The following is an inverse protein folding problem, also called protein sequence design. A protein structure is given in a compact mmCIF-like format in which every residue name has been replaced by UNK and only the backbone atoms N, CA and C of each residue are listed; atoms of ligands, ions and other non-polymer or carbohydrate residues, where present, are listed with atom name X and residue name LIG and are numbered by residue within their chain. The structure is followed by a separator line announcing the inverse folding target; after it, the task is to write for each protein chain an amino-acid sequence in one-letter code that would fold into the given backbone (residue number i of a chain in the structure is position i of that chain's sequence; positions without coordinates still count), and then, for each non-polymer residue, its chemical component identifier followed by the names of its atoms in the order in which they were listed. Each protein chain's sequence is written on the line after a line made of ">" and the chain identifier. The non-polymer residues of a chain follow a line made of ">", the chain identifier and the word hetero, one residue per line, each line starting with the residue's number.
data_IF_405806763973
#
_entry.id   IF_405806763973
#
_cell.length_a   1.000
_cell.length_b   1.000
_cell.length_c   1.000
_cell.angle_alpha   90.00
_cell.angle_beta   90.00
_cell.angle_gamma   90.00
#
_symmetry.space_group_name_H-M   'P 1'
#
loop_
_entity.id
_entity.type
_entity.pdbx_description
1 polymer ?
#
# COMPACT_ATOMS: atom_id res chain seq x y z
N UNK A 1 16.19 -48.32 2.21
CA UNK A 1 14.79 -48.52 3.40
C UNK A 1 15.40 -47.37 4.09
N UNK A 2 14.53 -46.54 4.00
CA UNK A 2 14.60 -45.86 5.32
C UNK A 2 13.81 -45.66 6.80
N UNK A 3 15.01 -46.08 7.64
CA UNK A 3 14.21 -46.41 9.19
C UNK A 3 13.59 -45.49 9.32
N UNK A 4 12.15 -45.15 9.61
CA UNK A 4 11.39 -44.75 9.92
C UNK A 4 10.91 -44.19 11.53
N UNK A 5 11.89 -45.32 12.24
CA UNK A 5 11.67 -46.11 13.50
C UNK A 5 13.08 -45.55 14.44
N UNK A 6 13.71 -44.38 13.82
CA UNK A 6 14.16 -43.57 15.13
C UNK A 6 13.69 -43.24 16.16
N UNK A 7 13.98 -42.83 17.04
CA UNK A 7 13.84 -41.92 18.39
C UNK A 7 13.19 -40.65 17.24
N UNK A 8 14.57 -40.26 16.76
CA UNK A 8 14.29 -38.75 16.03
C UNK A 8 13.05 -38.97 15.17
N UNK A 9 12.77 -39.88 14.41
CA UNK A 9 11.68 -39.89 13.47
C UNK A 9 10.28 -39.86 14.07
N UNK A 10 10.17 -40.92 15.52
CA UNK A 10 8.95 -40.23 16.35
C UNK A 10 8.77 -39.32 16.85
N UNK A 11 9.79 -38.28 17.23
CA UNK A 11 9.75 -36.84 17.79
C UNK A 11 9.26 -35.73 16.54
N UNK A 12 9.74 -36.08 15.15
CA UNK A 12 9.07 -35.50 13.99
C UNK A 12 7.47 -35.37 13.82
N UNK A 13 7.29 -36.99 13.85
CA UNK A 13 6.01 -37.31 13.59
C UNK A 13 5.10 -37.00 14.73
N UNK A 14 5.54 -36.86 15.83
CA UNK A 14 4.88 -36.29 17.18
C UNK A 14 4.57 -34.62 16.86
N UNK A 15 6.00 -34.24 16.04
CA UNK A 15 5.58 -32.48 16.06
C UNK A 15 4.98 -31.84 15.05
N UNK A 16 4.54 -32.81 14.07
CA UNK A 16 3.68 -32.86 13.02
C UNK A 16 2.11 -33.08 13.38
N UNK A 17 2.16 -34.23 14.62
CA UNK A 17 0.55 -34.44 14.91
C UNK A 17 0.15 -33.44 15.50
N UNK A 18 0.92 -33.02 16.44
CA UNK A 18 0.95 -31.55 17.45
C UNK A 18 0.18 -30.35 16.73
N UNK A 19 1.31 -30.01 15.99
CA UNK A 19 1.15 -29.20 15.04
C UNK A 19 -0.18 -29.10 14.10
N UNK A 20 -0.37 -30.00 13.58
CA UNK A 20 -1.61 -30.67 12.45
C UNK A 20 -2.70 -30.30 13.09
N UNK A 21 -2.77 -30.89 14.61
CA UNK A 21 -3.53 -30.87 15.57
C UNK A 21 -4.17 -29.24 15.91
N UNK A 22 -2.91 -28.43 16.21
CA UNK A 22 -3.41 -27.13 17.12
C UNK A 22 -3.82 -26.43 15.35
N UNK A 23 -3.03 -26.53 14.40
CA UNK A 23 -3.51 -25.69 12.92
C UNK A 23 -5.45 -25.93 12.97
N UNK A 24 -5.58 -27.68 12.52
CA UNK A 24 -7.09 -27.95 12.83
C UNK A 24 -7.93 -27.20 13.69
N UNK A 25 -7.49 -27.54 14.65
CA UNK A 25 -8.13 -26.75 15.98
C UNK A 25 -8.51 -25.70 15.80
N UNK A 26 -7.53 -24.74 14.83
CA UNK A 26 -7.86 -23.10 15.27
C UNK A 26 -8.77 -22.66 14.06
N UNK A 27 -8.33 -23.88 13.10
CA UNK A 27 -9.64 -24.23 11.78
C UNK A 27 -10.46 -23.68 12.03
N UNK A 28 -10.97 -24.85 12.79
CA UNK A 28 -12.43 -25.00 13.46
C UNK A 28 -13.41 -23.98 14.16
N UNK A 29 -12.12 -22.65 14.51
CA UNK A 29 -13.16 -21.88 15.23
C UNK A 29 -12.71 -20.70 14.39
N UNK A 30 -12.73 -21.02 13.21
CA UNK A 30 -12.61 -19.56 12.23
C UNK A 30 -13.17 -19.98 11.26
N UNK A 31 -14.70 -19.27 10.72
CA UNK A 31 -15.84 -19.70 10.05
C UNK A 31 -15.51 -19.00 8.78
N UNK A 32 -14.32 -18.59 8.58
CA UNK A 32 -13.84 -18.22 6.70
C UNK A 32 -13.07 -18.49 6.21
N UNK A 33 -13.05 -18.58 4.81
CA UNK A 33 -12.14 -19.08 3.52
C UNK A 33 -10.85 -19.20 3.76
N UNK A 34 -10.19 -19.57 5.09
CA UNK A 34 -8.61 -19.80 5.16
C UNK A 34 -8.64 -21.41 4.89
N UNK A 35 -9.09 -22.69 4.64
CA UNK A 35 -9.46 -23.55 4.70
C UNK A 35 -8.13 -24.28 3.50
N UNK A 36 -7.90 -23.36 1.98
CA UNK A 36 -7.24 -23.48 1.05
C UNK A 36 -5.94 -23.23 1.43
N UNK A 37 -5.50 -21.82 2.08
CA UNK A 37 -4.42 -21.56 2.81
C UNK A 37 -3.67 -22.57 3.82
N UNK A 38 -4.43 -22.92 4.74
CA UNK A 38 -3.84 -23.89 5.71
C UNK A 38 -3.60 -25.53 5.04
N UNK A 39 -4.97 -25.80 4.52
CA UNK A 39 -4.13 -26.85 3.91
C UNK A 39 -2.79 -26.44 2.96
N UNK A 40 -2.41 -25.71 1.71
CA UNK A 40 -1.43 -25.74 1.59
C UNK A 40 -0.06 -25.64 2.29
N UNK A 41 -0.40 -25.15 2.99
CA UNK A 41 0.79 -24.84 4.57
C UNK A 41 1.12 -25.98 4.96
N UNK A 42 0.00 -26.48 5.51
CA UNK A 42 0.42 -28.23 5.82
C UNK A 42 0.92 -29.23 4.52
N UNK A 43 0.26 -29.16 3.35
CA UNK A 43 0.94 -29.84 2.84
C UNK A 43 2.32 -29.50 2.41
N UNK A 44 2.76 -28.44 2.49
CA UNK A 44 4.12 -27.67 2.22
C UNK A 44 5.25 -28.33 3.27
N UNK A 45 4.30 -28.00 4.74
CA UNK A 45 4.95 -28.35 6.28
C UNK A 45 5.44 -30.53 5.93
N UNK A 46 4.26 -31.28 4.96
CA UNK A 46 4.51 -32.19 5.02
C UNK A 46 5.71 -32.69 3.81
N UNK A 47 5.68 -31.77 3.13
CA UNK A 47 6.42 -32.48 1.70
C UNK A 47 8.40 -31.73 2.39
N UNK A 48 8.26 -30.42 2.86
CA UNK A 48 9.68 -29.74 3.86
C UNK A 48 9.90 -31.13 4.63
N UNK A 49 9.31 -31.41 5.95
CA UNK A 49 9.84 -33.03 6.38
C UNK A 49 10.54 -33.64 5.70
N UNK A 50 10.08 -34.17 4.60
CA UNK A 50 10.04 -35.29 3.91
C UNK A 50 11.32 -34.56 3.11
N UNK A 51 11.94 -33.78 2.84
CA UNK A 51 13.33 -32.67 1.83
C UNK A 51 14.31 -32.59 3.06
N UNK A 52 13.94 -32.25 4.41
CA UNK A 52 14.83 -31.86 5.25
C UNK A 52 15.55 -33.02 5.64
N UNK A 53 14.39 -34.31 5.98
CA UNK A 53 15.32 -35.28 6.12
C UNK A 53 15.49 -36.57 5.56
N UNK A 54 15.37 -36.19 4.10
CA UNK A 54 16.37 -36.75 2.89
C UNK A 54 17.78 -36.08 2.66
N UNK A 55 17.93 -34.83 2.52
CA UNK A 55 18.98 -34.36 2.22
C UNK A 55 19.65 -33.75 3.84
N UNK A 56 19.53 -33.65 4.55
CA UNK A 56 20.40 -33.01 5.59
C UNK A 56 20.24 -34.12 7.11
N UNK A 57 21.56 -33.99 7.90
CA UNK A 57 21.39 -34.67 8.94
C UNK A 57 20.43 -34.45 10.00
N UNK A 58 20.05 -35.75 10.45
CA UNK A 58 18.89 -35.06 11.69
C UNK A 58 18.56 -33.84 12.28
N UNK A 59 19.98 -33.19 12.92
CA UNK A 59 19.73 -32.22 14.08
C UNK A 59 19.41 -31.06 12.89
N UNK A 60 19.71 -30.27 11.76
CA UNK A 60 19.72 -29.75 10.81
C UNK A 60 18.39 -29.71 10.35
N UNK A 61 17.79 -31.28 10.14
CA UNK A 61 16.48 -31.26 9.52
C UNK A 61 15.68 -31.04 10.47
N UNK A 62 15.70 -31.57 11.59
CA UNK A 62 14.33 -31.00 12.45
C UNK A 62 14.37 -29.79 13.49
N UNK A 63 16.03 -29.05 13.39
CA UNK A 63 15.99 -27.48 13.45
C UNK A 63 15.62 -26.61 12.51
N UNK A 64 15.36 -27.41 10.96
CA UNK A 64 14.65 -26.62 9.52
C UNK A 64 13.03 -26.84 9.96
N UNK A 65 12.95 -27.84 10.01
CA UNK A 65 11.60 -28.31 10.43
C UNK A 65 10.77 -27.22 11.22
N UNK A 66 11.31 -27.88 12.88
CA UNK A 66 10.77 -27.05 13.75
C UNK A 66 10.09 -25.36 13.54
N UNK A 67 11.88 -24.66 12.72
CA UNK A 67 11.74 -23.33 12.37
C UNK A 67 10.31 -23.06 11.33
N UNK A 68 10.15 -24.11 10.34
CA UNK A 68 8.98 -23.86 9.46
C UNK A 68 7.95 -24.08 10.35
N UNK A 69 7.32 -24.94 11.09
CA UNK A 69 6.36 -25.22 12.20
C UNK A 69 6.25 -23.87 12.92
N UNK A 70 7.42 -22.90 13.51
CA UNK A 70 6.87 -21.75 14.30
C UNK A 70 6.55 -21.02 13.12
N UNK A 71 7.23 -20.54 12.13
CA UNK A 71 6.86 -19.63 10.92
C UNK A 71 5.37 -19.98 10.23
N UNK A 72 5.04 -21.24 10.40
CA UNK A 72 3.96 -21.03 9.54
C UNK A 72 2.65 -21.08 11.43
N UNK A 73 3.21 -21.35 12.33
CA UNK A 73 2.74 -20.75 13.51
C UNK A 73 2.00 -19.65 13.41
N UNK A 74 3.29 -18.62 13.15
CA UNK A 74 2.81 -17.03 13.35
C UNK A 74 2.49 -16.79 12.09
N UNK A 75 2.19 -16.82 11.30
CA UNK A 75 1.50 -16.56 10.19
C UNK A 75 0.07 -16.75 10.04
N UNK A 76 -0.09 -18.32 10.62
CA UNK A 76 -1.43 -18.73 10.80
C UNK A 76 -2.30 -17.75 11.93
N UNK A 77 -1.24 -17.36 13.05
CA UNK A 77 -2.19 -16.62 13.99
C UNK A 77 -2.21 -15.37 13.66
N UNK A 78 -1.22 -14.61 12.80
CA UNK A 78 -1.92 -13.34 12.25
C UNK A 78 -3.27 -13.21 11.46
N UNK A 79 -3.85 -14.24 10.91
CA UNK A 79 -5.74 -14.65 10.56
C UNK A 79 -6.42 -14.36 11.45
N UNK A 80 -6.36 -13.70 12.61
CA UNK A 80 -7.13 -13.77 13.70
C UNK A 80 -7.88 -12.26 13.48
N UNK A 81 -9.35 -11.89 12.85
CA UNK A 81 -9.57 -10.67 12.86
C UNK A 81 -10.73 -10.43 14.08
N UNK A 82 -10.50 -9.68 14.48
CA UNK A 82 -11.31 -8.87 15.62
C UNK A 82 -12.52 -8.74 15.00
N UNK A 83 -13.61 -9.18 16.10
CA UNK A 83 -15.01 -8.51 15.99
C UNK A 83 -15.02 -7.24 14.84
N UNK A 84 -16.02 -6.46 14.41
CA UNK A 84 -16.39 -4.94 14.21
C UNK A 84 -16.77 -4.16 15.32
N UNK A 85 -17.62 -4.80 16.15
CA UNK A 85 -18.37 -4.01 17.75
C UNK A 85 -18.59 -2.69 17.69
N UNK A 86 -18.59 -1.87 16.45
CA UNK A 86 -19.05 -0.36 16.68
C UNK A 86 -17.67 0.33 15.85
N UNK A 87 -16.86 -0.47 16.02
CA UNK A 87 -15.58 0.72 15.77
C UNK A 87 -15.56 1.20 14.99
N UNK A 88 -15.12 2.43 14.84
CA UNK A 88 -15.11 3.62 14.43
C UNK A 88 -14.14 4.04 13.47
N UNK A 89 -13.65 4.12 11.98
CA UNK A 89 -12.48 4.65 11.06
C UNK A 89 -13.25 5.50 10.35
N UNK A 90 -12.04 6.48 10.40
CA UNK A 90 -11.62 7.66 9.62
C UNK A 90 -10.45 7.38 8.44
N UNK A 91 -11.63 7.86 7.10
CA UNK A 91 -10.63 7.22 5.96
C UNK A 91 -10.66 9.03 5.64
N UNK A 92 -9.29 8.90 4.86
CA UNK A 92 -9.16 10.22 4.37
C UNK A 92 -8.64 10.09 2.29
N UNK A 93 -9.40 10.74 2.07
CA UNK A 93 -9.62 10.54 0.25
C UNK A 93 -10.80 9.47 -0.23
N UNK A 94 -12.03 9.71 0.64
CA UNK A 94 -12.89 9.23 0.41
C UNK A 94 -13.85 8.99 -0.53
N UNK A 95 -13.73 10.38 -1.32
CA UNK A 95 -14.42 10.56 -2.85
C UNK A 95 -14.26 9.76 -4.27
N UNK A 96 -13.13 8.65 -3.66
CA UNK A 96 -12.51 7.96 -5.05
C UNK A 96 -12.03 6.45 -4.82
N UNK A 97 -11.42 5.90 -5.99
CA UNK A 97 -10.71 4.85 -5.86
C UNK A 97 -10.79 4.25 -4.43
N UNK A 98 -9.13 3.89 -3.94
CA UNK A 98 -9.09 2.62 -2.74
C UNK A 98 -10.10 3.42 -1.58
N UNK A 99 -9.95 4.99 -1.08
CA UNK A 99 -10.59 5.02 0.25
C UNK A 99 -12.19 5.28 0.00
N UNK A 100 -12.67 5.33 -1.53
CA UNK A 100 -14.26 5.32 -1.52
C UNK A 100 -14.69 3.65 -1.53
N UNK A 101 -14.15 2.93 -1.74
CA UNK A 101 -14.36 1.40 -1.99
C UNK A 101 -14.27 1.22 -0.53
N UNK A 102 -13.07 1.19 0.48
CA UNK A 102 -12.94 0.81 1.42
C UNK A 102 -13.96 1.38 2.19
N UNK A 103 -14.91 2.72 2.25
CA UNK A 103 -15.68 3.48 2.55
C UNK A 103 -16.78 2.26 3.01
N UNK A 104 -17.31 2.09 1.75
CA UNK A 104 -18.70 0.98 1.21
C UNK A 104 -18.54 0.06 2.13
N UNK A 105 -17.06 -0.67 1.36
CA UNK A 105 -17.00 -1.64 2.04
C UNK A 105 -17.12 -2.00 4.15
N UNK A 106 -16.15 -1.11 4.47
CA UNK A 106 -16.52 -1.13 5.78
C UNK A 106 -17.67 -0.73 6.33
N UNK A 107 -18.81 0.11 5.88
CA UNK A 107 -20.30 0.25 6.04
C UNK A 107 -21.05 -0.64 6.10
N UNK A 108 -20.70 -1.53 5.00
CA UNK A 108 -21.27 -3.16 4.39
C UNK A 108 -21.02 -3.74 6.32
N UNK A 109 -19.94 -4.14 6.42
CA UNK A 109 -19.01 -4.74 7.51
C UNK A 109 -19.92 -4.29 9.08
N UNK A 110 -20.50 -3.08 9.30
CA UNK A 110 -20.99 -2.43 10.71
C UNK A 110 -20.44 -1.39 10.85
N UNK A 111 -19.51 -1.59 10.14
CA UNK A 111 -18.34 0.16 10.76
C UNK A 111 -19.24 1.04 11.21
N UNK A 112 -19.01 1.92 12.12
CA UNK A 112 -19.39 3.88 11.86
C UNK A 112 -17.67 3.78 11.31
N UNK A 113 -18.02 4.90 9.76
CA UNK A 113 -16.95 4.84 8.85
C UNK A 113 -17.20 6.65 8.72
N UNK A 114 -16.25 7.09 8.76
CA UNK A 114 -16.01 8.61 8.47
C UNK A 114 -15.31 8.49 7.18
N UNK A 115 -15.90 9.53 6.19
CA UNK A 115 -15.46 9.56 5.00
C UNK A 115 -14.79 11.07 4.74
N UNK A 116 -13.54 11.14 4.73
CA UNK A 116 -12.79 12.41 4.60
C UNK A 116 -12.63 12.17 3.19
N UNK A 117 -13.54 13.71 2.28
CA UNK A 117 -13.46 13.65 0.77
C UNK A 117 -13.31 15.27 1.02
N UNK A 118 -12.18 15.90 -0.23
CA UNK A 118 -11.96 16.39 -0.20
C UNK A 118 -12.85 17.79 -0.66
N UNK A 119 -14.06 17.27 -1.58
CA UNK A 119 -15.45 18.51 -2.30
C UNK A 119 -16.80 17.49 -1.15
N UNK A 120 -17.08 18.05 -0.11
CA UNK A 120 -18.45 17.35 0.18
C UNK A 120 -19.66 17.46 -0.43
N UNK A 121 -19.67 17.88 -1.56
CA UNK A 121 -20.38 17.99 -2.69
C UNK A 121 -20.07 17.66 -4.22
N UNK A 122 -19.03 16.84 -4.54
CA UNK A 122 -18.34 16.16 -5.08
C UNK A 122 -19.53 14.59 -5.58
N UNK A 123 -19.32 14.13 -6.86
CA UNK A 123 -20.01 12.68 -6.87
C UNK A 123 -19.73 11.52 -6.30
N UNK A 124 -18.47 11.88 -6.11
CA UNK A 124 -18.45 10.17 -4.90
C UNK A 124 -18.53 11.10 -3.64
N UNK A 125 -18.84 11.92 -2.97
CA UNK A 125 -19.23 12.55 -1.67
C UNK A 125 -20.67 12.18 -2.02
N UNK A 126 -21.78 12.21 -2.95
CA UNK A 126 -22.99 12.27 -3.21
C UNK A 126 -23.59 10.75 -3.18
N UNK A 127 -22.16 10.20 -3.81
CA UNK A 127 -22.59 8.52 -4.24
C UNK A 127 -22.36 7.78 -2.63
N UNK A 128 -21.72 8.22 -2.01
CA UNK A 128 -21.16 7.40 -0.58
C UNK A 128 -22.74 8.04 0.52
N UNK A 129 -23.12 9.33 0.15
CA UNK A 129 -24.23 9.47 0.99
C UNK A 129 -25.48 8.55 0.87
N UNK A 130 -26.00 8.35 -0.69
CA UNK A 130 -26.84 7.62 -1.29
C UNK A 130 -26.78 5.91 -0.98
N UNK A 131 -25.42 5.70 -1.28
CA UNK A 131 -25.41 3.98 -1.50
C UNK A 131 -24.84 3.46 0.10
N UNK A 132 -24.66 4.63 1.80
CA UNK A 132 -24.42 3.89 2.44
C UNK A 132 -25.24 4.10 3.20
N UNK A 133 -25.33 3.32 4.95
CA UNK A 133 -26.16 3.17 5.73
C UNK A 133 -25.77 4.98 6.67
N UNK A 134 -26.70 4.99 7.84
CA UNK A 134 -26.44 6.07 8.85
C UNK A 134 -25.15 6.13 9.44
N UNK A 135 -24.55 4.67 9.13
CA UNK A 135 -23.53 4.70 10.15
C UNK A 135 -22.10 5.23 8.94
N UNK A 136 -22.43 5.74 8.02
CA UNK A 136 -21.21 6.15 7.03
C UNK A 136 -21.37 7.73 7.35
N UNK A 137 -20.25 8.77 7.41
CA UNK A 137 -20.76 10.20 7.46
C UNK A 137 -19.48 10.60 6.95
N UNK A 138 -20.15 11.60 5.43
CA UNK A 138 -18.97 12.32 4.61
C UNK A 138 -18.71 13.53 5.50
N UNK A 139 -17.33 13.66 5.70
CA UNK A 139 -16.49 15.13 6.06
C UNK A 139 -16.06 15.45 5.17
N UNK A 140 -16.35 17.21 5.14
CA UNK A 140 -15.35 17.74 4.07
C UNK A 140 -14.13 17.49 4.85
N UNK A 141 -12.79 17.61 4.06
CA UNK A 141 -11.53 17.22 5.07
C UNK A 141 -10.84 17.56 3.75
N UNK A 142 -10.52 18.51 3.49
CA UNK A 142 -8.82 18.78 2.47
C UNK A 142 -7.37 18.55 3.52
N UNK A 143 -6.76 17.59 3.26
CA UNK A 143 -6.04 17.32 4.23
C UNK A 143 -4.73 18.72 4.80
N UNK A 144 -4.50 19.26 3.31
CA UNK A 144 -3.88 20.32 3.04
C UNK A 144 -4.53 21.79 3.89
N UNK A 145 -5.09 21.29 4.89
CA UNK A 145 -6.39 22.77 5.17
C UNK A 145 -6.06 22.13 7.00
N UNK A 146 -5.12 22.85 7.90
CA UNK A 146 -5.36 22.34 9.21
C UNK A 146 -6.67 22.44 9.73
N UNK A 147 -7.53 23.92 9.62
CA UNK A 147 -9.28 24.36 10.13
C UNK A 147 -10.09 22.93 9.42
N UNK A 148 -9.83 22.49 8.04
CA UNK A 148 -10.69 21.29 8.06
C UNK A 148 -10.69 20.05 8.54
N UNK A 149 -9.24 19.22 8.95
CA UNK A 149 -8.51 18.80 9.30
C UNK A 149 -9.05 18.71 11.39
N UNK A 150 -9.37 19.71 12.14
CA UNK A 150 -9.95 20.02 13.40
C UNK A 150 -11.42 20.36 13.25
N UNK A 151 -12.20 20.63 12.06
CA UNK A 151 -13.35 20.80 11.98
C UNK A 151 -14.13 18.64 12.21
N UNK A 152 -13.38 18.38 11.11
CA UNK A 152 -13.72 16.75 11.08
C UNK A 152 -12.91 15.97 12.30
N UNK A 153 -11.74 16.61 12.63
CA UNK A 153 -11.68 16.00 14.42
C UNK A 153 -12.78 16.15 15.53
N UNK A 154 -13.22 17.81 15.67
CA UNK A 154 -14.55 17.67 16.53
C UNK A 154 -15.83 16.85 16.25
N UNK A 155 -15.98 16.74 15.08
CA UNK A 155 -17.46 15.64 14.48
C UNK A 155 -16.99 14.41 14.64
N UNK A 156 -15.85 13.98 14.68
CA UNK A 156 -15.40 12.47 15.15
C UNK A 156 -15.29 12.35 16.64
N UNK A 157 -14.93 13.16 17.65
CA UNK A 157 -14.94 13.06 18.85
C UNK A 157 -16.40 13.10 18.97
N UNK A 158 -17.28 13.84 18.69
CA UNK A 158 -18.74 13.89 18.99
C UNK A 158 -19.30 12.86 18.96
N UNK A 159 -19.18 12.15 18.37
CA UNK A 159 -19.76 10.72 17.50
C UNK A 159 -19.01 9.54 18.43
N UNK A 160 -17.85 9.57 18.60
CA UNK A 160 -16.74 8.50 19.35
C UNK A 160 -16.54 8.53 20.75
N UNK A 161 -16.46 9.52 21.46
CA UNK A 161 -16.94 9.80 23.05
C UNK A 161 -15.30 9.22 23.22
N UNK A 162 -15.96 8.69 24.36
CA UNK A 162 -15.02 7.82 24.91
C UNK A 162 -14.31 6.25 24.36
N UNK A 163 -15.07 5.66 23.83
CA UNK A 163 -14.79 4.60 23.17
C UNK A 163 -13.53 5.04 21.91
N UNK A 164 -13.31 6.03 21.96
CA UNK A 164 -11.85 6.99 20.70
C UNK A 164 -12.15 5.95 19.68
N UNK A 165 -11.04 6.33 18.65
CA UNK A 165 -10.95 6.50 17.45
C UNK A 165 -10.20 4.79 16.93
N UNK A 166 -10.93 3.97 16.56
CA UNK A 166 -10.83 2.48 16.47
C UNK A 166 -9.43 2.20 14.96
N UNK A 167 -9.48 3.37 14.38
CA UNK A 167 -8.62 3.07 13.15
C UNK A 167 -8.71 4.41 12.18
N UNK A 168 -7.22 5.09 11.99
CA UNK A 168 -7.25 6.07 10.77
C UNK A 168 -6.17 5.60 9.94
N UNK A 169 -7.03 5.42 8.61
CA UNK A 169 -6.74 5.35 6.77
C UNK A 169 -6.40 6.54 6.32
N UNK A 170 -4.97 6.91 6.29
CA UNK A 170 -4.43 8.17 5.54
C UNK A 170 -4.15 7.29 4.13
N UNK A 171 -5.24 7.56 3.20
CA UNK A 171 -5.25 7.47 2.07
C UNK A 171 -5.05 8.45 1.05
N UNK A 172 -5.82 9.75 1.05
CA UNK A 172 -5.58 10.65 0.45
C UNK A 172 -4.03 10.74 0.18
N UNK A 173 -4.01 11.36 -1.55
CA UNK A 173 -2.63 11.64 -2.39
C UNK A 173 -2.93 12.02 -3.65
N UNK A 174 -1.90 12.27 -4.47
CA UNK A 174 -1.89 13.04 -5.75
C UNK A 174 -0.88 12.31 -6.46
N UNK A 175 -0.44 11.92 -7.49
CA UNK A 175 0.37 11.70 -8.44
C UNK A 175 1.73 12.62 -9.02
N UNK A 176 0.96 14.10 -8.96
CA UNK A 176 1.60 15.10 -9.51
C UNK A 176 1.77 14.69 -10.80
N UNK A 177 2.84 15.82 -11.33
CA UNK A 177 3.22 14.92 -12.87
C UNK A 177 4.12 13.86 -12.94
N UNK A 178 3.88 13.09 -14.11
CA UNK A 178 4.48 11.90 -14.67
C UNK A 178 5.69 12.48 -15.56
N UNK A 179 6.49 12.55 -15.82
CA UNK A 179 8.05 12.84 -16.25
C UNK A 179 9.28 12.79 -15.48
N UNK A 180 10.34 13.17 -16.59
CA UNK A 180 11.97 13.46 -15.77
C UNK A 180 11.65 13.98 -14.49
N UNK A 181 12.80 14.00 -13.23
CA UNK A 181 12.44 14.92 -12.27
C UNK A 181 13.17 16.07 -12.95
N UNK A 182 13.94 16.26 -13.71
CA UNK A 182 14.72 17.88 -14.04
C UNK A 182 13.33 18.48 -14.68
N UNK A 183 12.43 17.94 -15.34
CA UNK A 183 11.26 18.63 -15.86
C UNK A 183 10.32 18.62 -14.26
N UNK A 184 10.54 18.23 -13.61
CA UNK A 184 9.22 18.11 -12.54
C UNK A 184 9.57 19.71 -11.85
N UNK A 185 8.27 20.42 -11.91
CA UNK A 185 8.29 21.72 -11.03
C UNK A 185 8.56 21.65 -9.72
N UNK A 186 9.22 22.35 -9.02
CA UNK A 186 9.32 22.32 -7.73
C UNK A 186 7.97 22.82 -7.09
N UNK A 187 7.10 23.07 -7.56
CA UNK A 187 5.30 23.36 -7.33
C UNK A 187 4.98 22.04 -7.07
N UNK A 188 4.94 20.94 -8.31
CA UNK A 188 4.80 19.94 -7.86
C UNK A 188 5.40 19.11 -6.89
N UNK A 189 6.55 19.22 -7.07
CA UNK A 189 7.19 18.34 -5.88
C UNK A 189 6.85 18.73 -4.25
N UNK A 190 6.49 19.80 -3.81
CA UNK A 190 6.21 20.68 -2.66
C UNK A 190 4.02 20.13 -2.64
N UNK A 191 3.68 19.89 -3.60
CA UNK A 191 2.33 19.81 -4.05
C UNK A 191 2.17 18.10 -3.37
N UNK A 192 3.13 17.15 -3.90
CA UNK A 192 2.75 15.98 -3.47
C UNK A 192 3.55 15.96 -2.24
N UNK A 193 4.26 16.46 -1.40
CA UNK A 193 5.18 16.83 -0.29
C UNK A 193 3.65 16.85 0.82
N UNK A 194 3.10 18.27 0.35
CA UNK A 194 1.85 18.50 1.17
C UNK A 194 0.52 17.66 1.41
N UNK A 195 0.49 17.09 0.57
CA UNK A 195 -0.84 16.03 0.51
C UNK A 195 -0.33 14.69 0.98
N UNK A 196 0.49 14.24 0.12
CA UNK A 196 1.15 12.68 0.34
C UNK A 196 1.84 12.75 1.83
N UNK A 197 2.47 14.26 2.01
CA UNK A 197 3.33 13.37 4.08
C UNK A 197 2.91 14.35 4.48
N UNK A 198 2.84 15.62 3.88
CA UNK A 198 2.50 16.67 5.50
C UNK A 198 0.87 16.77 6.04
N UNK A 199 0.25 16.34 4.53
CA UNK A 199 -1.32 16.17 5.04
C UNK A 199 -1.45 14.89 5.86
N UNK A 200 -1.03 13.71 6.01
CA UNK A 200 -0.87 12.81 6.41
C UNK A 200 -0.92 13.02 7.86
N UNK A 201 0.68 13.41 7.99
CA UNK A 201 1.29 14.03 9.34
C UNK A 201 0.00 14.61 10.28
N UNK A 202 -0.58 15.55 9.47
CA UNK A 202 -1.49 16.90 10.58
C UNK A 202 -2.77 16.07 10.87
N UNK A 203 -3.44 14.96 9.88
CA UNK A 203 -4.15 14.01 10.04
C UNK A 203 -3.75 13.47 11.89
N UNK A 204 -2.61 12.20 11.01
CA UNK A 204 -2.11 11.63 12.39
C UNK A 204 -2.15 12.44 13.53
N UNK A 205 -1.20 13.42 13.54
CA UNK A 205 -1.22 14.26 14.99
C UNK A 205 -2.53 14.80 15.53
N UNK A 206 -3.08 15.03 14.58
CA UNK A 206 -5.01 15.50 14.97
C UNK A 206 -5.64 14.51 15.77
N UNK A 207 -5.72 13.54 15.33
CA UNK A 207 -6.54 12.45 15.47
C UNK A 207 -5.92 11.31 16.40
N UNK A 208 -4.49 11.31 16.78
CA UNK A 208 -3.64 10.62 17.92
C UNK A 208 -4.57 10.12 19.11
N UNK A 209 -4.57 11.29 19.65
CA UNK A 209 -5.44 11.40 20.78
C UNK A 209 -6.58 10.44 20.98
N UNK A 210 -7.52 10.17 20.33
CA UNK A 210 -8.31 8.93 20.00
C UNK A 210 -8.10 7.90 19.77
N UNK A 211 -6.86 7.71 18.95
CA UNK A 211 -6.45 6.16 18.40
C UNK A 211 -5.64 5.82 19.82
N UNK A 212 -5.14 6.26 20.49
CA UNK A 212 -4.46 5.78 21.89
C UNK A 212 -5.60 5.57 23.05
N UNK A 213 -6.97 6.19 22.49
CA UNK A 213 -8.26 6.26 24.08
C UNK A 213 -8.88 4.92 23.72
N UNK A 214 -8.41 4.00 21.93
CA UNK A 214 -9.21 3.05 21.43
C UNK A 214 -8.01 1.94 21.44
N UNK A 215 -6.74 2.16 21.79
CA UNK A 215 -5.36 1.47 21.12
C UNK A 215 -5.79 1.05 19.93
N UNK A 216 -6.21 1.90 18.72
CA UNK A 216 -6.28 1.64 17.87
C UNK A 216 -5.54 1.35 16.77
N UNK A 217 -5.57 1.84 15.37
CA UNK A 217 -4.28 1.34 14.40
C UNK A 217 -4.33 2.69 13.21
N UNK A 218 -3.36 3.39 13.05
CA UNK A 218 -2.64 4.04 12.13
C UNK A 218 -2.34 3.40 11.33
N UNK A 219 -2.92 3.38 9.72
CA UNK A 219 -3.02 2.77 8.82
C UNK A 219 -2.29 4.12 7.59
N UNK A 220 -1.16 3.79 6.64
CA UNK A 220 -0.85 4.70 6.06
C UNK A 220 -0.70 4.26 4.52
N UNK A 221 -1.48 4.94 3.60
CA UNK A 221 -1.06 3.88 2.40
C UNK A 221 -0.10 4.84 1.64
N UNK A 222 0.70 4.35 1.54
CA UNK A 222 1.76 4.78 0.92
C UNK A 222 2.14 4.14 -0.94
N UNK A 223 2.80 4.05 -1.25
CA UNK A 223 3.20 3.35 -2.70
C UNK A 223 4.15 2.09 -2.97
N UNK A 224 4.20 1.42 -3.84
CA UNK A 224 5.76 0.82 -4.35
C UNK A 224 6.89 2.03 -4.90
N UNK A 225 6.27 2.50 -5.57
CA UNK A 225 7.39 4.41 -5.43
C UNK A 225 7.92 4.44 -4.46
N UNK A 226 7.60 4.46 -3.36
CA UNK A 226 7.73 4.92 -2.29
C UNK A 226 9.01 3.71 -1.51
N UNK A 227 9.35 2.81 -2.09
CA UNK A 227 9.85 1.66 -1.24
C UNK A 227 11.24 1.51 -2.16
N UNK A 228 10.70 1.75 -3.74
CA UNK A 228 12.15 1.50 -4.82
C UNK A 228 11.80 2.54 -6.02
N UNK A 229 13.08 2.96 -6.38
CA UNK A 229 12.71 4.11 -7.30
C UNK A 229 12.14 3.78 -8.61
N UNK A 230 11.19 4.37 -9.28
CA UNK A 230 10.42 4.47 -10.54
C UNK A 230 10.61 5.54 -11.20
N UNK A 231 10.70 5.61 -12.58
CA UNK A 231 11.74 6.37 -13.59
C UNK A 231 10.30 7.14 -13.87
N UNK A 232 10.26 8.58 -14.10
CA UNK A 232 8.85 9.31 -14.30
C UNK A 232 8.33 9.26 -13.01
N UNK A 233 8.43 9.49 -12.03
CA UNK A 233 7.95 9.10 -10.99
C UNK A 233 8.49 10.16 -9.40
N UNK A 234 9.20 10.78 -10.10
CA UNK A 234 10.31 11.71 -8.62
C UNK A 234 9.41 12.23 -7.53
N UNK A 235 8.96 13.02 -7.83
CA UNK A 235 8.33 14.15 -7.01
C UNK A 235 6.81 12.70 -6.10
N UNK A 236 6.10 12.04 -6.64
CA UNK A 236 4.99 11.18 -6.25
C UNK A 236 6.08 10.22 -5.25
N UNK A 237 7.12 9.29 -5.72
CA UNK A 237 8.09 8.51 -4.83
C UNK A 237 8.71 9.17 -3.64
N UNK A 238 9.30 10.25 -3.92
CA UNK A 238 9.88 10.84 -3.14
C UNK A 238 8.56 10.80 -1.88
N UNK A 239 7.82 12.07 -1.99
CA UNK A 239 7.18 11.94 -1.47
C UNK A 239 6.38 10.74 -0.63
N UNK A 240 5.55 9.49 -1.10
CA UNK A 240 5.42 8.18 -0.55
C UNK A 240 7.00 7.74 0.42
N UNK A 241 8.04 7.83 -0.28
CA UNK A 241 9.28 7.07 0.47
C UNK A 241 9.03 7.90 1.79
N UNK A 242 9.06 9.23 1.87
CA UNK A 242 9.29 10.10 3.47
C UNK A 242 8.27 9.49 3.77
N UNK A 243 6.74 9.22 3.35
CA UNK A 243 5.18 8.65 4.48
C UNK A 243 5.95 7.10 4.79
N UNK A 244 6.81 6.31 3.87
CA UNK A 244 7.25 5.13 4.26
C UNK A 244 7.92 4.87 5.74
N UNK A 245 9.17 6.13 5.52
CA UNK A 245 9.96 6.21 6.82
C UNK A 245 9.57 6.82 7.81
N UNK A 246 8.22 7.29 7.82
CA UNK A 246 7.85 8.18 9.13
C UNK A 246 6.97 6.87 9.71
N UNK A 247 6.31 6.20 8.66
CA UNK A 247 5.31 4.85 9.60
C UNK A 247 5.97 4.27 10.30
N UNK A 248 7.33 3.46 9.36
CA UNK A 248 8.23 3.15 10.51
C UNK A 248 8.65 3.56 11.75
N UNK A 249 8.95 4.76 11.95
CA UNK A 249 9.52 5.68 13.06
C UNK A 249 8.61 5.41 13.97
N UNK A 250 7.07 6.25 13.22
CA UNK A 250 5.99 5.74 14.42
C UNK A 250 5.66 4.61 14.85
N UNK A 251 5.73 3.69 14.39
CA UNK A 251 5.45 2.09 14.71
C UNK A 251 5.97 1.74 16.00
N UNK A 252 7.51 2.07 16.49
CA UNK A 252 7.94 1.75 17.33
C UNK A 252 7.55 2.99 18.43
N UNK A 253 7.55 4.58 18.04
CA UNK A 253 7.02 5.08 19.37
C UNK A 253 5.88 5.05 19.97
N UNK A 254 4.94 4.42 19.51
CA UNK A 254 3.61 4.90 18.89
C UNK A 254 3.76 3.06 19.97
N UNK A 255 4.15 2.41 19.90
CA UNK A 255 3.80 0.83 20.46
C UNK A 255 3.56 0.56 21.79
N UNK A 256 4.05 1.89 22.26
CA UNK A 256 4.26 1.93 24.09
C UNK A 256 2.87 2.00 24.51
N UNK A 257 2.32 3.24 23.32
CA UNK A 257 0.76 3.61 23.63
C UNK A 257 -0.53 2.64 23.54
N UNK A 258 0.13 1.13 22.75
CA UNK A 258 -0.46 0.14 22.65
C UNK A 258 -1.45 0.81 20.67
N UNK A 259 -0.90 1.51 20.27
CA UNK A 259 -1.09 1.95 18.56
C UNK A 259 -0.42 1.30 18.02
N UNK A 260 -1.46 0.59 17.16
CA UNK A 260 -0.43 -0.20 16.07
C UNK A 260 -0.31 0.89 14.66
N UNK A 261 0.62 0.40 13.99
CA UNK A 261 0.78 1.32 12.36
C UNK A 261 1.42 0.18 11.98
N UNK A 262 0.81 0.52 10.73
CA UNK A 262 0.81 -0.23 9.19
C UNK A 262 1.01 0.79 7.97
N UNK A 263 1.53 -0.15 7.44
CA UNK A 263 1.97 0.63 6.32
C UNK A 263 1.15 -0.45 4.83
N UNK A 264 0.97 0.28 3.89
CA UNK A 264 0.05 -0.28 2.96
C UNK A 264 0.85 0.41 1.57
N UNK A 265 1.85 -0.42 0.74
CA UNK A 265 2.20 -0.19 -0.58
C UNK A 265 1.57 -1.09 -1.47
N UNK A 266 0.55 -0.07 -2.30
CA UNK A 266 0.16 -1.09 -3.15
C UNK A 266 1.02 -0.95 -4.61
N UNK A 267 0.88 -1.83 -5.66
CA UNK A 267 1.36 -1.26 -7.20
C UNK A 267 0.54 -1.12 -8.05
N UNK A 268 0.91 -0.89 -9.01
CA UNK A 268 -0.14 -0.26 -10.10
C UNK A 268 -1.31 -0.68 -10.09
N UNK A 269 -2.22 -0.10 -9.40
CA UNK A 269 -3.90 -0.02 -9.79
C UNK A 269 -4.60 1.00 -10.38
N UNK A 270 -5.31 0.64 -11.50
CA UNK A 270 -5.96 1.77 -12.03
C UNK A 270 -7.38 2.33 -10.71
N UNK A 271 -6.99 3.79 -10.37
CA UNK A 271 -7.34 4.82 -9.63
C UNK A 271 -7.74 6.15 -10.17
N UNK A 272 -8.93 6.60 -9.37
CA UNK A 272 -8.74 8.49 -10.35
C UNK A 272 -7.51 9.36 -9.23
N UNK A 273 -6.06 8.64 -8.67
CA UNK A 273 -4.87 9.07 -8.00
C UNK A 273 -4.72 10.26 -9.63
N UNK A 274 -4.50 10.15 -10.76
CA UNK A 274 -4.51 10.42 -11.69
C UNK A 274 -4.48 12.06 -12.17
N UNK A 275 -5.67 12.30 -11.35
CA UNK A 275 -6.26 13.44 -11.27
C UNK A 275 -7.12 13.58 -12.55
N UNK A 276 -7.27 14.86 -13.14
CA UNK A 276 -8.16 15.19 -14.77
C UNK A 276 -7.54 15.27 -15.69
N UNK A 277 -7.91 15.26 -16.91
CA UNK A 277 -7.45 15.54 -18.15
C UNK A 277 -6.47 17.29 -18.22
N UNK A 278 -7.54 18.20 -17.84
CA UNK A 278 -7.34 19.53 -17.32
C UNK A 278 -6.29 19.92 -16.05
N UNK A 279 -5.86 19.09 -15.31
CA UNK A 279 -5.32 19.15 -14.67
C UNK A 279 -3.30 18.82 -15.44
N UNK A 280 -3.47 17.68 -16.04
CA UNK A 280 -2.47 17.38 -16.86
C UNK A 280 -1.79 18.55 -17.80
N UNK A 281 -3.37 19.06 -18.43
CA UNK A 281 -2.76 20.23 -19.63
C UNK A 281 -2.47 21.73 -18.80
N UNK A 282 -2.53 22.22 -17.77
CA UNK A 282 -2.25 23.07 -16.78
C UNK A 282 -0.84 22.66 -16.49
N UNK A 283 -0.18 21.38 -15.99
CA UNK A 283 0.96 21.64 -15.40
C UNK A 283 2.05 20.91 -16.89
N UNK A 284 1.65 20.57 -17.49
CA UNK A 284 2.29 20.88 -18.99
C UNK A 284 2.62 21.85 -19.29
N UNK A 285 1.28 23.29 -19.44
CA UNK A 285 1.55 24.58 -19.81
C UNK A 285 2.47 25.25 -18.96
N UNK A 286 2.34 25.04 -17.34
CA UNK A 286 3.06 25.30 -16.68
C UNK A 286 4.39 24.96 -16.62
N UNK A 287 4.85 24.00 -17.14
CA UNK A 287 6.33 22.99 -17.70
C UNK A 287 7.01 24.11 -18.66
N UNK A 288 5.90 24.01 -19.95
CA UNK A 288 6.67 24.87 -20.88
C UNK A 288 6.81 26.14 -20.92
N UNK A 289 6.30 26.58 -20.18
CA UNK A 289 6.62 28.77 -19.64
C UNK A 289 7.76 28.75 -18.54
N UNK A 290 8.11 27.64 -17.68
CA UNK A 290 8.61 27.94 -16.49
C UNK A 290 10.46 27.04 -16.98
N UNK A 291 10.15 25.99 -18.03
CA UNK A 291 11.57 25.50 -17.82
C UNK A 291 12.51 26.23 -18.16
N UNK A 292 14.02 26.29 -18.25
CA UNK A 292 15.02 26.68 -18.38
C UNK A 292 15.04 26.66 -20.51
N UNK A 293 16.00 27.44 -20.90
CA UNK A 293 15.63 27.33 -22.22
C UNK A 293 17.23 26.02 -22.85
N UNK A 294 17.82 26.45 -22.00
CA UNK A 294 18.73 24.39 -22.21
C UNK A 294 18.10 23.49 -22.01
N UNK A 295 17.69 23.42 -20.71
CA UNK A 295 16.72 22.17 -20.97
C UNK A 295 15.66 21.73 -22.04
N UNK A 296 14.80 23.26 -22.25
CA UNK A 296 13.83 23.37 -23.50
C UNK A 296 14.87 22.45 -24.42
N UNK A 297 16.23 22.57 -25.07
CA UNK A 297 16.77 22.50 -26.29
C UNK A 297 17.01 21.11 -26.06
N UNK A 298 17.50 20.52 -24.69
CA UNK A 298 18.36 19.50 -24.81
C UNK A 298 17.32 17.57 -24.94
N UNK A 299 15.82 18.61 -23.87
CA UNK A 299 15.01 17.32 -24.44
C UNK A 299 13.77 17.77 -25.32
N UNK A 300 13.68 19.04 -25.89
CA UNK A 300 12.77 19.05 -27.31
C UNK A 300 11.53 18.91 -26.94
N UNK A 301 10.43 20.24 -27.24
CA UNK A 301 9.32 20.31 -27.08
C UNK A 301 8.17 18.53 -27.21
N UNK A 302 8.90 18.09 -28.66
CA UNK A 302 7.96 16.77 -29.10
C UNK A 302 8.17 15.82 -27.88
N UNK A 303 9.40 15.55 -26.96
CA UNK A 303 9.79 14.51 -26.11
C UNK A 303 8.75 14.61 -24.81
N UNK A 304 8.98 16.47 -24.56
CA UNK A 304 7.73 16.77 -23.15
C UNK A 304 6.42 16.79 -23.24
N UNK A 305 5.95 16.87 -24.39
CA UNK A 305 4.52 16.80 -25.19
C UNK A 305 4.16 15.08 -25.11
N UNK A 306 5.11 14.73 -25.68
CA UNK A 306 4.86 12.69 -25.40
C UNK A 306 4.71 12.25 -24.13
N UNK A 307 5.21 12.57 -22.73
CA UNK A 307 5.35 12.58 -21.31
C UNK A 307 3.91 12.22 -21.12
N UNK A 308 3.06 13.13 -21.87
CA UNK A 308 1.65 12.69 -21.72
C UNK A 308 1.05 11.99 -21.67
N UNK A 309 1.64 10.65 -22.58
CA UNK A 309 1.06 9.97 -23.32
C UNK A 309 1.81 8.42 -22.28
N UNK A 310 2.75 8.74 -21.27
CA UNK A 310 3.35 7.78 -20.28
C UNK A 310 2.11 7.60 -19.48
N UNK A 311 0.93 8.82 -19.07
CA UNK A 311 -0.18 8.70 -18.25
C UNK A 311 -0.74 7.74 -18.93
N UNK A 312 -1.18 8.31 -19.82
CA UNK A 312 -2.25 7.18 -20.30
C UNK A 312 -1.95 5.76 -20.84
N UNK A 313 -0.39 5.69 -20.93
CA UNK A 313 0.11 3.99 -20.60
C UNK A 313 -0.33 3.50 -19.57
N UNK A 314 0.15 4.38 -18.43
CA UNK A 314 0.10 3.92 -17.19
C UNK A 314 -1.49 3.49 -16.71
N UNK A 315 -2.44 3.98 -17.04
CA UNK A 315 -3.84 3.93 -16.98
C UNK A 315 -4.44 2.93 -17.75
N UNK A 316 -4.03 2.46 -18.80
CA UNK A 316 -4.17 1.12 -19.85
C UNK A 316 -3.53 0.46 -18.69
N UNK A 317 -2.72 -0.14 -17.49
CA UNK A 317 -2.59 -1.55 -16.99
C UNK A 317 -3.47 -1.68 -16.11
N UNK A 318 -3.93 -3.31 -16.18
CA UNK A 318 -5.08 -3.72 -16.13
C UNK A 318 -5.63 -3.95 -14.93
N UNK A 319 -5.28 -3.44 -13.34
CA UNK A 319 -5.57 -4.19 -11.85
C UNK A 319 -7.08 -2.78 -11.81
N UNK A 320 -7.82 -2.74 -12.45
CA UNK A 320 -9.11 -2.37 -12.25
C UNK A 320 -9.81 -3.20 -10.80
N UNK A 321 -9.77 -4.33 -10.26
CA UNK A 321 -10.21 -4.92 -8.76
C UNK A 321 -9.20 -4.70 -8.01
N UNK A 322 -9.88 -4.13 -7.06
CA UNK A 322 -9.38 -3.00 -6.12
C UNK A 322 -9.48 -4.65 -4.58
N UNK A 323 -9.90 -5.11 -5.06
CA UNK A 323 -10.46 -6.70 -4.23
C UNK A 323 -8.70 -6.98 -3.29
N UNK A 324 -7.43 -6.96 -3.98
CA UNK A 324 -6.40 -6.98 -3.01
C UNK A 324 -6.20 -6.07 -1.80
N UNK A 325 -6.19 -4.82 -2.49
CA UNK A 325 -5.68 -3.91 -1.34
C UNK A 325 -7.06 -3.22 -0.53
N UNK A 326 -8.14 -4.11 -0.57
CA UNK A 326 -9.42 -4.18 0.52
C UNK A 326 -9.23 -5.09 1.04
N UNK A 327 -8.56 -5.97 0.86
CA UNK A 327 -8.88 -7.18 1.66
C UNK A 327 -7.07 -6.98 2.61
N UNK A 328 -6.58 -6.73 2.58
CA UNK A 328 -5.31 -6.09 2.73
C UNK A 328 -5.10 -4.87 4.07
N UNK A 329 -6.18 -3.76 3.30
CA UNK A 329 -6.76 -3.01 4.21
C UNK A 329 -7.36 -3.54 5.26
N UNK A 330 -8.54 -4.29 4.98
CA UNK A 330 -9.84 -4.77 6.60
C UNK A 330 -8.93 -5.86 6.71
N UNK A 331 -7.78 -6.35 6.37
CA UNK A 331 -6.86 -7.35 7.40
C UNK A 331 -6.00 -6.38 8.61
N UNK A 332 -5.63 -4.93 7.99
CA UNK A 332 -4.85 -4.26 8.68
C UNK A 332 -5.46 -3.42 9.49
N UNK A 333 -7.29 -3.48 9.45
CA UNK A 333 -8.11 -2.85 10.40
C UNK A 333 -8.49 -3.59 11.34
N UNK A 334 -8.46 -5.33 11.19
CA UNK A 334 -9.23 -6.13 12.20
C UNK A 334 -8.23 -7.05 12.47
N UNK A 335 -7.18 -7.25 11.98
CA UNK A 335 -6.10 -8.53 12.50
C UNK A 335 -5.85 -8.22 14.03
N UNK A 336 -5.62 -9.12 15.05
CA UNK A 336 -5.11 -8.95 16.23
C UNK A 336 -4.00 -9.18 16.14
N UNK A 337 -3.44 -9.66 15.26
CA UNK A 337 -1.96 -9.60 14.76
C UNK A 337 -1.52 -8.98 13.39
N UNK A 338 -1.86 -7.74 12.95
CA UNK A 338 -1.59 -7.16 11.85
C UNK A 338 0.12 -7.26 11.44
N UNK A 339 0.34 -7.65 10.45
CA UNK A 339 2.02 -7.06 9.80
C UNK A 339 2.15 -5.92 9.81
N UNK A 340 3.00 -5.40 9.69
CA UNK A 340 3.59 -3.81 9.80
C UNK A 340 3.47 -3.16 8.41
N UNK A 341 4.09 -4.32 7.13
CA UNK A 341 3.62 -3.93 5.77
C UNK A 341 2.92 -5.07 5.22
N UNK A 342 1.86 -4.45 4.34
CA UNK A 342 0.94 -5.34 3.34
C UNK A 342 1.56 -4.48 1.83
N UNK A 343 1.69 -5.26 0.72
CA UNK A 343 2.29 -4.88 -0.63
C UNK A 343 1.01 -5.17 -1.99
N UNK A 344 -0.08 -5.23 -1.31
CA UNK A 344 -1.26 -5.73 -2.53
C UNK A 344 -0.51 -5.40 -3.77
N UNK A 345 -0.84 -6.34 -4.89
CA UNK A 345 -0.60 -6.32 -6.38
C UNK A 345 0.60 -7.64 -6.88
N UNK A 346 0.05 -8.12 -7.78
CA UNK A 346 0.72 -9.13 -8.41
C UNK A 346 2.64 -8.53 -8.61
N UNK A 347 3.36 -9.65 -8.21
CA UNK A 347 4.70 -9.08 -7.91
C UNK A 347 5.47 -8.43 -7.44
N UNK A 348 4.20 -7.70 -6.59
CA UNK A 348 4.63 -6.41 -5.46
C UNK A 348 5.97 -6.62 -4.74
N UNK A 349 5.38 -7.56 -3.85
CA UNK A 349 6.71 -8.96 -2.98
C UNK A 349 8.04 -8.65 -3.80
N UNK A 350 8.08 -8.96 -5.42
CA UNK A 350 9.25 -8.98 -6.03
C UNK A 350 9.83 -7.82 -6.36
N UNK A 351 9.41 -7.17 -6.36
CA UNK A 351 10.08 -5.77 -6.68
C UNK A 351 10.96 -5.38 -4.98
N UNK A 352 10.33 -5.27 -3.95
CA UNK A 352 10.83 -5.43 -2.90
C UNK A 352 11.98 -6.18 -2.48
N UNK A 353 11.93 -7.41 -3.10
CA UNK A 353 13.01 -8.49 -2.95
C UNK A 353 14.10 -8.40 -3.63
N UNK A 354 13.77 -7.88 -4.74
CA UNK A 354 14.78 -7.61 -5.82
C UNK A 354 15.42 -5.98 -5.36
N UNK A 355 14.92 -4.91 -5.06
CA UNK A 355 15.61 -3.63 -4.64
C UNK A 355 16.25 -4.13 -2.85
N UNK A 356 16.28 -4.99 -2.42
CA UNK A 356 16.33 -4.94 -0.39
C UNK A 356 17.94 -5.92 -1.43
N UNK A 357 17.88 -7.37 -1.65
CA UNK A 357 18.83 -8.52 -1.62
C UNK A 357 19.57 -8.31 -3.17
N UNK A 358 19.22 -7.53 -4.31
CA UNK A 358 20.03 -7.57 -5.64
C UNK A 358 20.95 -6.21 -5.32
N UNK A 359 21.96 -6.10 -6.24
CA UNK A 359 22.50 -5.02 -6.23
C UNK A 359 21.87 -3.86 -7.04
N UNK A 360 21.84 -2.55 -7.19
CA UNK A 360 21.42 -1.46 -7.75
C UNK A 360 20.86 -1.76 -9.31
N UNK A 361 22.13 -2.22 -10.07
CA UNK A 361 22.31 -1.97 -11.51
C UNK A 361 20.88 -2.88 -12.03
N UNK A 362 21.19 -3.92 -11.06
CA UNK A 362 19.73 -5.44 -11.61
C UNK A 362 18.30 -4.80 -10.95
N UNK A 363 18.23 -3.94 -10.48
CA UNK A 363 17.11 -3.11 -9.66
C UNK A 363 16.99 -2.19 -10.90
N UNK A 364 17.72 -1.64 -11.23
CA UNK A 364 17.60 -0.65 -12.50
C UNK A 364 17.34 -0.92 -13.68
N UNK A 365 17.75 -2.15 -14.03
CA UNK A 365 18.03 -2.72 -15.56
C UNK A 365 16.29 -3.62 -15.60
N UNK A 366 16.11 -3.88 -14.29
CA UNK A 366 14.58 -4.64 -14.30
C UNK A 366 13.61 -3.19 -14.48
N UNK A 367 14.06 -2.28 -13.68
CA UNK A 367 12.75 -0.63 -13.90
C UNK A 367 12.50 -0.65 -15.22
N UNK A 368 14.00 -0.60 -15.90
CA UNK A 368 14.24 0.14 -17.44
C UNK A 368 13.26 -0.76 -18.72
N UNK A 369 13.20 -1.88 -17.73
CA UNK A 369 12.45 -2.72 -18.86
C UNK A 369 10.98 -3.00 -18.81
N UNK A 370 10.56 -2.86 -17.46
CA UNK A 370 9.14 -2.37 -17.24
C UNK A 370 8.62 -0.81 -17.72
N UNK A 371 9.63 0.44 -17.47
CA UNK A 371 9.23 1.43 -18.42
C UNK A 371 9.90 1.71 -19.56
N UNK A 372 9.79 0.83 -20.40
CA UNK A 372 10.88 1.15 -21.81
C UNK A 372 9.83 1.47 -22.38
N UNK A 373 9.66 2.84 -22.15
CA UNK A 373 9.50 4.01 -23.42
C UNK A 373 10.13 4.36 -24.57
N UNK A 374 9.99 3.94 -25.32
CA UNK A 374 10.66 4.08 -26.43
C UNK A 374 10.57 5.92 -26.61
N UNK A 375 10.68 6.86 -25.64
CA UNK A 375 10.84 8.15 -25.62
C UNK A 375 12.33 8.41 -25.52
N UNK A 376 12.63 9.25 -26.42
CA UNK A 376 14.36 9.75 -26.33
C UNK A 376 14.15 11.12 -26.30
N UNK A 377 14.78 11.57 -25.80
CA UNK A 377 15.07 13.36 -25.28
C UNK A 377 15.94 14.15 -26.49
N UNK A 378 15.76 14.96 -26.92
CA UNK A 378 15.97 15.73 -28.17
C UNK A 378 17.92 15.56 -28.36
N UNK A 379 18.58 15.66 -27.67
CA UNK A 379 20.02 16.18 -27.57
C UNK A 379 20.25 14.64 -27.58
N UNK A 380 19.76 13.10 -27.08
CA UNK A 380 19.98 12.08 -27.21
C UNK A 380 19.79 11.62 -28.86
N UNK A 381 18.73 12.00 -29.53
CA UNK A 381 18.48 11.51 -30.80
C UNK A 381 19.82 11.92 -31.83
N UNK A 382 20.09 10.70 -32.46
CA UNK A 382 21.35 10.80 -33.45
C UNK A 382 21.12 11.28 -34.37
N UNK A 383 21.78 12.62 -35.07
CA UNK A 383 21.17 13.58 -36.25
C UNK A 383 20.70 12.61 -37.60
N UNK A 384 20.07 13.28 -38.27
CA UNK A 384 19.49 12.63 -39.56
C UNK A 384 20.45 11.87 -40.22
N UNK A 385 20.96 11.00 -41.38
CA UNK A 385 21.72 10.95 -41.84
C UNK A 385 22.04 11.86 -42.73
N UNK A 386 22.60 13.09 -43.60
CA UNK A 386 22.18 14.01 -44.18
C UNK A 386 21.89 13.12 -45.59
N UNK A 387 20.72 13.78 -45.70
CA UNK A 387 19.88 13.39 -46.49
C UNK A 387 20.90 13.43 -48.20
N UNK A 388 20.59 11.63 -48.94
CA UNK A 388 21.49 11.62 -50.27
C UNK A 388 20.59 11.99 -50.88
N UNK A 389 20.32 13.60 -50.91
CA UNK A 389 19.85 13.99 -52.58
C UNK A 389 20.46 13.35 -53.55
N UNK A 390 19.74 12.45 -54.23
CA UNK A 390 20.16 12.00 -55.76
C UNK A 390 19.31 12.65 -56.49
#
# INVERSE_FOLDING_TARGET
>A
MITFFSEEGLLSLVTVAVFGGLVLYKQKNNHDKIGNKVAYSVTLLFLGEVYCFSCLSYFWGFSLFSLVCIISYIYLSGQEMLPVDQKAVLITGGGSGFGHALAKLLDKLGFIVFAGVLNERGPGAEELRRSSSERLTVLQMDVTKPAQVKEAYRRVLEKVQDTGLWAVVNNAGIIGYVGDGELTSMNVFRQCMEVNFFGAIEVTKTFLPLLRKAKGRLINVSSMAGATPFSYLCAYGSSKAALTMFSGILRQELSRWGVKVVLIQPGGFRTSIHGSPELWDALEKDLLENLQEDVKEDYGIGYIQALKNLLKAMSKYPITDLSPVLFDLLHAILSKHSFALYTPGKNSYLFLCISSFFPIWVSDALIKTIFNFKLVPKALQKPDPPNKKL
#
